data_IF_037326873662
#
_entry.id   IF_037326873662
#
_cell.length_a   1.000
_cell.length_b   1.000
_cell.length_c   1.000
_cell.angle_alpha   90.00
_cell.angle_beta   90.00
_cell.angle_gamma   90.00
#
_symmetry.space_group_name_H-M   'P 1'
#
loop_
_entity.id
_entity.type
_entity.pdbx_description
1 polymer ?
#
# COMPACT_ATOMS: atom_id res chain seq x y z
N UNK A 1 -36.18 -9.59 6.58
CA UNK A 1 -36.00 -9.27 5.50
C UNK A 1 -36.29 -8.00 5.45
N UNK A 2 -36.39 -6.45 4.97
CA UNK A 2 -36.70 -5.19 5.19
C UNK A 2 -38.11 -5.68 4.39
N UNK A 3 -39.07 -4.82 4.71
CA UNK A 3 -40.68 -4.72 3.49
C UNK A 3 -39.73 -4.04 2.29
N UNK A 4 -40.65 -4.36 1.34
CA UNK A 4 -40.72 -3.47 -0.06
C UNK A 4 -40.66 -1.99 0.13
N UNK A 5 -41.41 -1.45 1.28
CA UNK A 5 -41.38 0.17 1.22
C UNK A 5 -40.33 0.46 1.51
N UNK A 6 -39.86 -0.34 3.13
CA UNK A 6 -38.36 0.04 3.29
C UNK A 6 -37.05 0.04 2.40
N UNK A 7 -37.47 -0.67 1.35
CA UNK A 7 -36.00 -1.08 0.32
C UNK A 7 -36.40 0.26 -0.83
N UNK A 8 -37.75 0.17 -0.71
CA UNK A 8 -37.94 1.44 -1.76
C UNK A 8 -37.63 3.30 -1.22
N UNK A 9 -38.04 3.73 0.22
CA UNK A 9 -37.77 4.88 0.97
C UNK A 9 -35.86 4.76 0.77
N UNK A 10 -35.34 3.55 0.82
CA UNK A 10 -33.96 3.70 1.26
C UNK A 10 -33.53 4.13 -0.44
N UNK A 11 -34.11 3.46 -1.69
CA UNK A 11 -33.95 3.65 -3.25
C UNK A 11 -33.91 4.78 -3.22
N UNK A 12 -34.99 5.60 -2.86
CA UNK A 12 -35.48 7.09 -2.84
C UNK A 12 -34.22 7.94 -2.32
N UNK A 13 -33.76 7.46 -1.15
CA UNK A 13 -32.73 8.50 -0.26
C UNK A 13 -31.93 8.17 -0.98
N UNK A 14 -31.14 7.28 -1.36
CA UNK A 14 -29.78 7.06 -2.22
C UNK A 14 -29.82 7.70 -3.73
N UNK A 15 -30.57 7.73 -4.10
CA UNK A 15 -31.69 8.30 -5.52
C UNK A 15 -31.07 9.89 -4.95
N UNK A 16 -31.76 10.50 -3.93
CA UNK A 16 -31.80 11.83 -3.68
C UNK A 16 -30.01 12.34 -2.86
N UNK A 17 -29.26 11.64 -2.43
CA UNK A 17 -28.33 11.81 -1.83
C UNK A 17 -27.29 11.67 -3.58
N UNK A 18 -27.52 10.70 -4.38
CA UNK A 18 -27.17 10.93 -5.69
C UNK A 18 -26.98 12.01 -6.86
N UNK A 19 -28.38 12.20 -6.57
CA UNK A 19 -28.95 13.79 -7.69
C UNK A 19 -28.46 14.88 -6.43
N UNK A 20 -28.36 14.91 -5.37
CA UNK A 20 -27.67 16.21 -4.70
C UNK A 20 -26.12 15.89 -5.04
N UNK A 21 -25.70 15.07 -4.75
CA UNK A 21 -24.20 14.88 -5.52
C UNK A 21 -23.72 15.13 -7.13
N UNK A 22 -24.88 15.09 -7.85
CA UNK A 22 -24.57 15.12 -9.10
C UNK A 22 -24.78 16.68 -9.68
N UNK A 23 -25.50 17.33 -8.83
CA UNK A 23 -26.32 18.58 -8.94
C UNK A 23 -24.94 19.84 -8.45
N UNK A 24 -24.27 18.95 -7.26
CA UNK A 24 -22.92 19.72 -6.61
C UNK A 24 -21.95 19.48 -7.78
N UNK A 25 -21.41 18.44 -8.33
CA UNK A 25 -20.56 18.32 -9.45
C UNK A 25 -21.10 18.89 -10.66
N UNK A 26 -22.34 19.44 -11.13
CA UNK A 26 -22.58 19.97 -12.13
C UNK A 26 -23.03 21.64 -11.95
N UNK A 27 -22.59 22.01 -10.32
CA UNK A 27 -22.62 23.61 -10.51
C UNK A 27 -20.93 23.24 -10.56
N UNK A 28 -20.16 22.67 -10.34
CA UNK A 28 -18.46 22.74 -10.73
C UNK A 28 -18.66 22.75 -12.03
N UNK A 29 -19.30 22.50 -12.67
CA UNK A 29 -19.12 22.20 -14.59
C UNK A 29 -18.77 23.73 -14.88
N UNK A 30 -19.50 25.20 -14.58
CA UNK A 30 -18.99 25.48 -15.50
C UNK A 30 -17.61 26.19 -15.72
N UNK A 31 -16.43 26.23 -14.86
CA UNK A 31 -14.91 25.69 -14.99
C UNK A 31 -14.52 25.04 -15.75
N UNK A 32 -14.53 23.70 -15.76
CA UNK A 32 -13.63 22.47 -16.25
C UNK A 32 -14.32 21.01 -16.16
N UNK A 33 -14.54 20.51 -18.14
CA UNK A 33 -14.91 19.34 -18.10
C UNK A 33 -14.18 18.12 -17.70
N UNK A 34 -13.19 18.10 -17.66
CA UNK A 34 -12.65 16.69 -16.89
C UNK A 34 -12.86 16.53 -15.27
N UNK A 35 -12.94 17.59 -14.47
CA UNK A 35 -13.49 17.53 -13.07
C UNK A 35 -15.07 16.69 -12.97
N UNK A 36 -15.83 17.13 -14.08
CA UNK A 36 -17.01 16.77 -13.88
C UNK A 36 -17.37 15.21 -14.30
N UNK A 37 -16.54 15.11 -15.50
CA UNK A 37 -16.23 13.17 -15.41
C UNK A 37 -16.02 12.59 -14.10
N UNK A 38 -15.04 13.43 -13.54
CA UNK A 38 -14.06 12.66 -12.68
C UNK A 38 -15.37 12.52 -11.74
N UNK A 39 -15.88 13.65 -11.25
CA UNK A 39 -16.82 14.00 -9.95
C UNK A 39 -18.12 12.86 -10.04
N UNK A 40 -18.91 12.61 -11.20
CA UNK A 40 -19.64 12.08 -11.51
C UNK A 40 -19.67 10.43 -11.44
N UNK A 41 -18.03 9.66 -11.72
CA UNK A 41 -17.66 8.76 -11.58
C UNK A 41 -17.57 8.56 -9.77
N UNK A 42 -17.27 9.84 -9.05
CA UNK A 42 -16.52 9.15 -7.42
C UNK A 42 -18.26 8.85 -7.09
N UNK A 43 -19.24 9.70 -7.39
CA UNK A 43 -20.60 9.93 -6.72
C UNK A 43 -21.13 8.64 -7.18
N UNK A 44 -21.47 7.94 -8.84
CA UNK A 44 -21.77 6.86 -8.88
C UNK A 44 -21.15 5.52 -8.35
N UNK A 45 -19.45 5.80 -8.41
CA UNK A 45 -18.92 4.50 -7.52
C UNK A 45 -19.63 4.38 -5.87
N UNK A 46 -19.17 5.84 -5.43
CA UNK A 46 -19.98 5.61 -3.74
C UNK A 46 -21.56 5.12 -4.09
N UNK A 47 -22.33 5.34 -4.72
CA UNK A 47 -23.65 4.95 -4.75
C UNK A 47 -23.43 3.43 -4.94
N UNK A 48 -22.61 2.61 -5.99
CA UNK A 48 -22.59 1.48 -5.58
C UNK A 48 -22.18 0.77 -4.63
N UNK A 49 -21.15 1.58 -4.15
CA UNK A 49 -20.48 1.08 -2.62
C UNK A 49 -21.54 1.06 -1.59
N UNK A 50 -22.53 1.49 -2.01
CA UNK A 50 -23.78 2.05 -0.30
C UNK A 50 -24.08 0.59 -0.74
N UNK A 51 -24.74 0.26 -1.65
CA UNK A 51 -25.59 -0.94 -1.98
C UNK A 51 -24.79 -2.13 -2.31
N UNK A 52 -23.43 -1.88 -2.25
CA UNK A 52 -22.48 -3.38 -2.36
C UNK A 52 -21.26 -2.79 -1.65
N UNK A 53 -20.73 -2.97 -0.62
CA UNK A 53 -19.45 -2.23 -0.15
C UNK A 53 -18.44 -3.17 -0.41
N UNK A 54 -18.85 -4.59 -0.71
CA UNK A 54 -17.72 -5.40 -1.07
C UNK A 54 -17.01 -4.88 -2.09
N UNK A 55 -17.63 -4.73 -3.10
CA UNK A 55 -17.10 -4.15 -4.24
C UNK A 55 -15.72 -3.05 -4.19
N UNK A 56 -15.96 -2.09 -3.37
CA UNK A 56 -15.09 -1.48 -2.68
C UNK A 56 -13.55 -2.01 -2.39
N UNK A 57 -13.73 -2.95 -1.19
CA UNK A 57 -13.01 -4.03 -0.63
C UNK A 57 -11.81 -4.74 -2.24
N UNK A 58 -12.97 -4.96 -2.78
CA UNK A 58 -12.45 -6.14 -3.82
C UNK A 58 -11.83 -5.35 -5.01
N UNK A 59 -12.64 -3.89 -5.55
CA UNK A 59 -11.66 -2.55 -6.44
C UNK A 59 -10.10 -2.20 -5.26
N UNK A 60 -9.72 -2.04 -3.94
CA UNK A 60 -8.79 -1.86 -3.38
C UNK A 60 -7.99 -3.10 -3.97
N UNK A 61 -8.29 -4.10 -3.78
CA UNK A 61 -7.19 -5.30 -3.81
C UNK A 61 -6.88 -6.13 -5.12
N UNK A 62 -7.53 -5.04 -5.73
CA UNK A 62 -7.36 -5.02 -7.48
C UNK A 62 -6.97 -4.02 -8.14
N UNK A 63 -6.55 -2.91 -7.29
CA UNK A 63 -5.73 -1.75 -7.51
C UNK A 63 -4.26 -1.33 -6.26
N UNK A 64 -4.60 -2.09 -5.15
CA UNK A 64 -2.96 -1.59 -4.41
C UNK A 64 -1.82 -2.42 -5.08
N UNK A 65 -1.74 -2.73 -5.78
CA UNK A 65 -0.09 -2.31 -6.45
C UNK A 65 0.44 -1.61 -7.16
N UNK A 66 -0.66 -0.79 -7.91
CA UNK A 66 -0.61 0.29 -9.17
C UNK A 66 -0.66 1.72 -7.99
N UNK A 67 -0.28 1.93 -7.22
CA UNK A 67 0.07 3.44 -6.64
C UNK A 67 0.35 4.42 -7.81
N UNK A 68 1.82 4.06 -8.33
CA UNK A 68 1.47 5.28 -9.42
C UNK A 68 0.83 5.09 -10.61
N UNK A 69 -0.48 4.17 -10.60
CA UNK A 69 -1.63 4.90 -10.94
C UNK A 69 -2.76 5.60 -10.09
N UNK A 70 -1.96 7.10 -10.66
CA UNK A 70 -2.72 8.15 -9.86
C UNK A 70 -3.10 9.40 -10.37
N UNK A 71 -4.35 10.26 -10.20
CA UNK A 71 -4.55 11.47 -10.88
C UNK A 71 -3.99 12.53 -10.09
N UNK A 72 -3.55 13.25 -11.00
CA UNK A 72 -2.63 14.01 -10.87
C UNK A 72 -3.50 16.07 -11.15
N UNK A 73 -3.62 16.37 -10.05
CA UNK A 73 -4.07 17.80 -9.33
C UNK A 73 -3.13 18.63 -9.16
N UNK A 74 -2.54 19.28 -9.73
CA UNK A 74 -1.59 20.02 -9.63
C UNK A 74 -0.38 19.42 -8.71
N UNK A 75 0.06 20.27 -7.60
CA UNK A 75 1.02 19.06 -5.82
C UNK A 75 0.27 18.09 -5.91
N UNK A 76 -1.30 17.69 -5.95
CA UNK A 76 -2.06 16.66 -5.45
C UNK A 76 -1.93 15.30 -5.95
N UNK A 77 -1.55 14.35 -5.87
CA UNK A 77 -1.20 13.07 -6.59
C UNK A 77 -2.33 12.37 -5.79
N UNK A 78 -3.25 11.83 -6.65
CA UNK A 78 -4.15 11.05 -5.75
C UNK A 78 -4.10 9.28 -6.65
N UNK A 79 -3.47 8.00 -6.33
CA UNK A 79 -4.06 7.08 -6.42
C UNK A 79 -4.83 6.19 -6.32
N UNK A 80 -5.56 5.70 -7.55
CA UNK A 80 -7.00 4.90 -7.77
C UNK A 80 -7.05 4.36 -6.13
N UNK A 81 -5.95 3.53 -5.86
CA UNK A 81 -6.35 2.92 -4.47
C UNK A 81 -7.27 3.74 -3.48
N UNK A 82 -6.59 5.07 -3.70
CA UNK A 82 -7.11 6.15 -2.78
C UNK A 82 -8.21 6.50 -2.63
N UNK A 83 -8.50 6.80 -4.07
CA UNK A 83 -10.30 6.80 -4.43
C UNK A 83 -11.30 5.81 -4.44
N UNK A 84 -10.93 4.90 -4.36
CA UNK A 84 -11.84 3.57 -3.99
C UNK A 84 -11.62 3.51 -2.68
N UNK A 85 -10.70 3.82 -1.71
CA UNK A 85 -10.96 3.67 -0.01
C UNK A 85 -11.50 4.76 0.11
N UNK A 86 -11.62 6.22 -0.07
CA UNK A 86 -12.48 7.38 -0.17
C UNK A 86 -13.49 7.40 -0.21
N UNK A 87 -14.35 6.54 -1.36
CA UNK A 87 -15.86 6.10 -1.85
C UNK A 87 -16.17 4.98 -0.60
N UNK A 88 -15.41 4.07 -0.29
CA UNK A 88 -15.34 3.45 0.59
C UNK A 88 -15.95 3.42 2.23
N UNK A 89 -15.28 4.38 2.18
CA UNK A 89 -15.57 5.89 3.59
C UNK A 89 -17.11 6.06 3.77
N UNK A 90 -17.01 6.96 2.67
CA UNK A 90 -18.18 7.72 2.29
C UNK A 90 -19.34 7.20 2.33
N UNK A 91 -19.49 5.94 1.63
CA UNK A 91 -20.21 4.52 1.43
C UNK A 91 -20.65 4.37 2.51
N UNK A 92 -20.43 3.53 3.31
CA UNK A 92 -20.18 3.26 4.74
C UNK A 92 -20.59 4.44 5.48
N UNK A 93 -20.14 5.56 5.86
CA UNK A 93 -20.76 6.68 6.25
C UNK A 93 -22.60 6.60 6.00
N UNK A 94 -22.43 7.03 4.79
CA UNK A 94 -23.89 7.19 3.94
C UNK A 94 -25.06 6.11 4.49
N UNK A 95 -24.19 5.07 4.28
CA UNK A 95 -24.74 3.61 4.78
C UNK A 95 -25.53 3.57 6.13
N UNK A 96 -24.41 3.64 7.15
CA UNK A 96 -24.43 4.25 8.40
C UNK A 96 -26.22 5.25 9.00
N UNK A 97 -25.66 6.32 8.07
CA UNK A 97 -26.61 6.85 8.55
C UNK A 97 -28.17 6.46 8.03
N UNK A 98 -28.43 6.26 7.01
CA UNK A 98 -29.30 5.64 6.63
C UNK A 98 -29.72 4.25 7.56
N UNK A 99 -29.23 3.78 7.83
CA UNK A 99 -29.39 2.59 8.87
C UNK A 99 -29.48 3.12 10.22
N UNK A 100 -29.57 4.03 10.87
CA UNK A 100 -29.76 4.62 11.96
C UNK A 100 -31.17 5.28 11.47
N UNK A 101 -31.42 6.72 10.68
CA UNK A 101 -32.38 7.40 10.47
C UNK A 101 -33.28 6.22 9.44
N UNK A 102 -33.52 5.40 8.91
CA UNK A 102 -34.61 5.19 7.86
C UNK A 102 -34.84 3.68 8.40
N UNK A 103 -33.93 3.05 8.89
CA UNK A 103 -34.38 1.30 9.24
C UNK A 103 -33.80 1.33 10.64
N UNK A 104 -33.97 2.69 11.97
CA UNK A 104 -33.83 2.18 13.17
C UNK A 104 -33.08 1.09 13.64
N UNK A 105 -31.55 1.12 12.79
CA UNK A 105 -30.17 -0.12 13.18
C UNK A 105 -29.41 0.61 13.53
N UNK A 106 -28.66 0.89 14.49
CA UNK A 106 -27.67 0.83 15.34
C UNK A 106 -26.79 0.05 14.11
N UNK A 107 -25.57 0.97 12.55
CA UNK A 107 -24.63 -0.05 13.01
C UNK A 107 -23.16 0.09 14.20
N UNK A 108 -23.14 -1.22 14.24
CA UNK A 108 -22.06 -1.41 15.41
C UNK A 108 -20.46 -1.07 14.02
N UNK A 109 -19.76 -0.65 14.37
CA UNK A 109 -18.41 -0.58 13.69
C UNK A 109 -17.13 -0.95 14.73
N UNK A 110 -16.81 -2.06 13.73
CA UNK A 110 -15.16 -2.72 14.22
C UNK A 110 -14.62 -1.44 14.72
N UNK A 111 -14.15 -1.44 16.33
CA UNK A 111 -12.92 -0.75 16.61
C UNK A 111 -11.57 -1.38 16.61
N UNK A 112 -10.69 -1.34 15.93
CA UNK A 112 -9.46 -2.20 15.79
C UNK A 112 -8.54 -1.87 17.26
N UNK A 113 -8.33 -2.85 17.40
CA UNK A 113 -7.12 -2.98 18.30
C UNK A 113 -5.92 -1.93 18.03
N UNK A 114 -5.56 -0.76 19.35
CA UNK A 114 -4.60 0.29 18.71
C UNK A 114 -5.30 1.48 18.16
N UNK A 115 -6.45 1.79 18.34
CA UNK A 115 -7.14 2.77 17.68
C UNK A 115 -7.27 4.17 18.73
N UNK A 116 -6.90 4.01 19.88
CA UNK A 116 -6.45 5.07 21.08
C UNK A 116 -5.13 5.50 21.03
N UNK A 117 -4.15 4.29 20.14
CA UNK A 117 -2.73 4.93 20.18
C UNK A 117 -2.45 5.74 18.37
N UNK A 118 -3.41 5.40 17.80
CA UNK A 118 -3.48 5.92 16.60
C UNK A 118 -3.87 7.61 17.07
N UNK A 119 -4.96 7.46 17.91
CA UNK A 119 -5.42 8.69 18.26
C UNK A 119 -4.32 9.55 19.10
N UNK A 120 -3.58 9.58 19.82
CA UNK A 120 -2.35 10.07 20.28
C UNK A 120 -1.50 10.24 19.57
N UNK A 121 -0.57 8.98 18.41
CA UNK A 121 -0.19 9.29 17.08
C UNK A 121 -0.51 10.42 16.49
N UNK A 122 -1.95 10.74 16.49
CA UNK A 122 -2.73 11.86 15.43
C UNK A 122 -2.06 12.84 16.17
N UNK A 123 -2.26 13.45 17.10
CA UNK A 123 -2.76 14.29 18.65
C UNK A 123 -1.05 14.83 18.25
N UNK A 124 -0.07 13.92 18.75
CA UNK A 124 1.71 14.23 19.03
C UNK A 124 1.89 15.15 17.57
N UNK A 125 1.55 14.20 16.24
CA UNK A 125 1.59 14.20 14.56
C UNK A 125 0.97 16.17 14.89
N UNK A 126 -0.06 16.56 15.32
CA UNK A 126 -0.59 17.64 14.95
C UNK A 126 -0.06 18.55 15.70
N UNK A 127 0.80 18.27 17.08
CA UNK A 127 1.10 19.47 17.99
C UNK A 127 2.86 19.68 17.20
N UNK A 128 3.16 18.49 16.71
CA UNK A 128 4.68 18.43 15.84
C UNK A 128 4.61 19.57 15.05
N UNK A 129 3.30 19.56 14.35
CA UNK A 129 2.82 20.48 12.81
C UNK A 129 3.33 22.00 13.20
N UNK A 130 2.94 22.26 14.65
CA UNK A 130 3.94 23.85 15.30
C UNK A 130 4.50 23.81 14.74
N UNK A 131 5.99 23.12 15.05
CA UNK A 131 6.51 23.47 14.79
C UNK A 131 7.75 23.21 13.31
N UNK A 132 6.48 23.25 12.53
CA UNK A 132 6.66 22.31 10.84
C UNK A 132 7.66 23.69 10.27
N UNK A 133 8.34 23.23 9.40
CA UNK A 133 9.04 24.39 8.73
C UNK A 133 7.62 24.36 7.48
N UNK A 134 7.07 23.71 7.07
CA UNK A 134 6.10 23.92 6.11
C UNK A 134 5.15 23.33 6.21
N UNK A 135 4.25 24.25 7.58
CA UNK A 135 2.28 23.99 7.94
C UNK A 135 2.31 22.89 7.06
N UNK A 136 1.86 23.54 5.69
CA UNK A 136 0.90 22.80 4.82
C UNK A 136 1.29 21.44 4.36
N UNK A 137 2.88 20.88 4.56
CA UNK A 137 3.12 19.69 4.21
C UNK A 137 2.61 18.78 5.05
N UNK A 138 3.34 19.23 6.76
CA UNK A 138 2.61 18.48 7.59
C UNK A 138 1.49 17.62 8.22
N UNK A 139 0.14 19.46 7.57
CA UNK A 139 -0.95 18.92 7.51
C UNK A 139 -1.47 17.56 6.81
N UNK A 140 -0.72 18.20 5.34
CA UNK A 140 -1.27 17.27 4.61
C UNK A 140 -0.55 15.49 4.35
N UNK A 141 0.43 15.76 5.09
CA UNK A 141 1.41 14.06 5.76
C UNK A 141 0.51 13.50 6.67
N UNK A 142 -0.04 14.56 7.63
CA UNK A 142 -1.23 14.09 8.72
C UNK A 142 -2.41 13.28 8.07
N UNK A 143 -3.22 14.42 7.18
CA UNK A 143 -4.63 13.85 6.65
C UNK A 143 -4.54 12.53 5.91
N UNK A 144 -3.37 12.63 4.83
CA UNK A 144 -3.26 11.02 4.30
C UNK A 144 -2.39 9.95 4.16
N UNK A 145 -1.46 9.69 5.06
CA UNK A 145 -0.35 9.06 5.58
C UNK A 145 -0.98 8.04 6.74
N UNK A 146 -1.31 9.26 7.83
CA UNK A 146 -1.66 8.47 9.22
C UNK A 146 -3.49 8.76 9.31
N UNK A 147 -3.95 9.71 8.90
CA UNK A 147 -5.17 9.47 8.86
C UNK A 147 -6.61 8.80 8.31
N UNK A 148 -5.77 9.29 6.81
CA UNK A 148 -7.14 8.57 5.85
C UNK A 148 -6.03 7.08 5.56
N UNK A 149 -4.83 6.57 5.64
CA UNK A 149 -4.82 5.44 5.40
C UNK A 149 -5.38 3.90 6.98
N UNK A 150 -5.38 4.98 8.13
CA UNK A 150 -6.42 3.86 9.23
C UNK A 150 -7.55 4.49 9.23
N UNK A 151 -8.22 5.18 8.73
CA UNK A 151 -9.57 5.13 8.36
C UNK A 151 -9.89 4.14 7.37
N UNK A 152 -9.59 4.67 6.01
CA UNK A 152 -9.39 3.79 4.72
C UNK A 152 -9.22 1.93 4.90
N UNK A 153 -8.16 2.06 5.51
CA UNK A 153 -7.74 0.56 5.35
C UNK A 153 -7.58 -0.85 6.77
N UNK A 154 -7.44 0.38 7.91
CA UNK A 154 -8.02 -0.40 9.50
C UNK A 154 -9.32 -0.36 9.70
N UNK A 155 -9.97 0.95 9.88
CA UNK A 155 -11.25 0.67 9.91
C UNK A 155 -12.61 0.21 9.27
N UNK A 156 -12.45 0.98 8.09
CA UNK A 156 -13.23 0.06 6.99
C UNK A 156 -13.28 -1.14 6.42
N UNK A 157 -12.29 -1.32 6.43
CA UNK A 157 -12.35 -3.15 5.98
C UNK A 157 -12.78 -4.66 6.84
N UNK A 158 -12.66 -3.91 8.51
CA UNK A 158 -13.49 -5.01 9.34
C UNK A 158 -14.66 -4.82 9.17
N UNK A 159 -14.99 -3.60 9.09
CA UNK A 159 -16.71 -3.04 9.27
C UNK A 159 -17.23 -3.85 8.04
N UNK A 160 -16.46 -3.66 6.99
CA UNK A 160 -17.19 -3.98 5.12
C UNK A 160 -17.41 -5.70 5.28
N UNK A 161 -15.78 -6.21 5.58
CA UNK A 161 -15.48 -7.82 5.60
C UNK A 161 -15.78 -8.83 7.19
N UNK A 162 -17.17 -9.02 6.07
CA UNK A 162 -17.54 -9.68 7.72
C UNK A 162 -17.59 -11.38 7.75
N UNK A 163 -17.57 -11.49 6.56
CA UNK A 163 -17.51 -13.70 6.58
C UNK A 163 -16.12 -13.70 5.64
N UNK A 164 -15.57 -14.85 6.56
CA UNK A 164 -14.31 -15.73 5.88
C UNK A 164 -14.46 -15.70 4.49
N UNK A 165 -15.56 -16.29 3.50
CA UNK A 165 -15.47 -16.34 2.67
C UNK A 165 -15.41 -14.93 1.39
N UNK A 166 -15.67 -13.77 2.58
CA UNK A 166 -15.31 -12.19 1.92
C UNK A 166 -14.20 -12.28 2.02
N UNK A 167 -13.62 -12.51 3.07
CA UNK A 167 -12.02 -12.06 3.15
C UNK A 167 -10.94 -13.21 2.31
N UNK A 168 -11.28 -14.18 2.08
CA UNK A 168 -10.96 -15.25 1.72
C UNK A 168 -10.68 -15.18 0.18
N UNK A 169 -12.18 -14.42 -0.72
CA UNK A 169 -12.12 -13.98 -1.57
C UNK A 169 -11.11 -12.59 -2.12
N UNK A 170 -11.18 -11.23 -0.72
CA UNK A 170 -10.32 -10.38 -1.06
C UNK A 170 -8.61 -10.96 -1.30
N UNK A 171 -8.50 -11.87 -0.57
CA UNK A 171 -7.25 -12.39 -0.20
C UNK A 171 -6.60 -13.02 -1.73
N UNK A 172 -7.54 -13.64 -2.07
CA UNK A 172 -7.76 -14.66 -3.55
C UNK A 172 -7.38 -13.24 -5.05
N UNK A 173 -8.10 -11.84 -4.69
CA UNK A 173 -7.71 -11.40 -5.59
C UNK A 173 -6.31 -10.54 -5.47
N UNK A 174 -6.35 -10.12 -4.13
CA UNK A 174 -4.45 -9.83 -4.35
C UNK A 174 -3.88 -10.52 -4.45
N UNK A 175 -3.63 -11.92 -4.26
CA UNK A 175 -2.90 -12.91 -4.61
C UNK A 175 -2.90 -12.84 -6.45
N UNK A 176 -4.11 -12.99 -7.31
CA UNK A 176 -4.19 -12.51 -8.15
C UNK A 176 -3.48 -11.73 -9.06
N UNK A 177 -3.65 -10.25 -8.41
CA UNK A 177 -2.88 -8.84 -8.66
C UNK A 177 -1.21 -9.13 -8.28
N UNK A 178 -1.21 -9.67 -7.44
CA UNK A 178 0.59 -9.92 -7.38
C UNK A 178 1.30 -10.88 -8.06
N UNK A 179 0.35 -12.07 -8.68
CA UNK A 179 1.01 -12.76 -9.58
C UNK A 179 0.95 -11.81 -11.25
N UNK A 180 0.49 -11.02 -10.86
CA UNK A 180 0.03 -10.28 -12.44
C UNK A 180 1.80 -9.55 -12.26
N UNK A 181 1.75 -8.71 -11.30
CA UNK A 181 2.57 -7.97 -10.47
C UNK A 181 4.21 -8.44 -11.09
N UNK A 182 3.87 -9.84 -10.11
CA UNK A 182 5.79 -10.95 -10.35
C UNK A 182 5.78 -11.11 -12.06
N UNK A 183 5.03 -11.75 -12.74
CA UNK A 183 4.87 -12.07 -13.93
C UNK A 183 5.31 -10.84 -15.02
N UNK A 184 4.95 -9.62 -14.82
CA UNK A 184 5.20 -7.98 -15.21
C UNK A 184 6.65 -7.82 -15.02
N UNK A 185 7.03 -7.54 -13.16
CA UNK A 185 8.51 -7.68 -12.98
C UNK A 185 9.48 -8.82 -13.64
N UNK A 186 9.43 -10.18 -13.68
CA UNK A 186 9.95 -11.21 -14.22
C UNK A 186 10.23 -11.02 -15.69
N UNK A 187 8.92 -10.27 -16.40
CA UNK A 187 9.46 -10.34 -17.60
C UNK A 187 10.23 -9.08 -18.23
N UNK A 188 10.32 -7.95 -17.28
CA UNK A 188 11.67 -6.71 -16.75
C UNK A 188 12.77 -6.78 -17.30
N UNK A 189 13.19 -8.66 -16.47
CA UNK A 189 14.44 -9.37 -17.00
C UNK A 189 14.93 -9.40 -18.34
N UNK A 190 13.68 -9.66 -19.31
CA UNK A 190 13.78 -9.53 -20.57
C UNK A 190 13.69 -8.58 -21.90
N UNK A 191 12.64 -7.59 -21.04
CA UNK A 191 12.30 -6.37 -22.38
C UNK A 191 13.46 -5.24 -21.45
N UNK A 192 13.35 -5.21 -20.39
CA UNK A 192 14.57 -3.68 -20.04
C UNK A 192 16.18 -3.39 -20.58
N UNK A 193 16.58 -3.39 -21.40
CA UNK A 193 17.58 -3.09 -22.11
C UNK A 193 18.32 -2.42 -20.69
N UNK A 194 19.47 -3.10 -20.22
CA UNK A 194 20.42 -2.79 -19.13
C UNK A 194 21.76 -2.91 -19.70
N UNK A 195 22.93 -1.96 -19.35
CA UNK A 195 24.17 -1.91 -19.93
C UNK A 195 24.61 -3.19 -19.72
N UNK A 196 24.77 -3.92 -18.61
CA UNK A 196 25.23 -4.88 -18.23
C UNK A 196 24.56 -6.18 -17.81
N UNK A 197 24.65 -7.27 -18.23
CA UNK A 197 24.02 -8.59 -17.72
C UNK A 197 23.75 -8.34 -15.88
N UNK A 198 25.27 -8.08 -15.41
CA UNK A 198 25.23 -8.05 -13.86
C UNK A 198 24.03 -6.64 -13.19
N UNK A 199 23.24 -5.87 -14.64
CA UNK A 199 22.60 -5.09 -13.67
C UNK A 199 21.07 -5.44 -14.36
N UNK A 200 20.86 -6.54 -14.54
CA UNK A 200 19.78 -7.15 -15.21
C UNK A 200 18.51 -8.13 -13.69
N UNK A 201 17.54 -7.26 -13.87
CA UNK A 201 16.94 -7.48 -12.46
C UNK A 201 15.42 -7.50 -12.28
N UNK A 202 14.66 -7.99 -11.61
CA UNK A 202 13.18 -7.75 -11.63
C UNK A 202 12.61 -6.42 -11.63
N UNK A 203 12.50 -5.75 -12.46
CA UNK A 203 12.13 -4.29 -12.97
C UNK A 203 10.61 -4.39 -13.19
N UNK A 204 9.91 -2.75 -13.18
CA UNK A 204 9.23 -2.52 -14.13
C UNK A 204 9.44 -1.58 -14.91
N UNK A 205 8.43 -1.81 -16.26
CA UNK A 205 8.83 -1.25 -17.56
C UNK A 205 7.59 -0.68 -17.94
N UNK A 206 8.22 0.18 -19.13
CA UNK A 206 6.82 1.03 -19.63
C UNK A 206 6.35 0.17 -20.29
N UNK A 207 4.81 0.13 -20.33
CA UNK A 207 3.90 -0.33 -21.17
C UNK A 207 3.07 0.69 -22.28
N UNK A 208 3.61 0.95 -23.20
CA UNK A 208 2.93 1.98 -24.28
C UNK A 208 4.08 3.15 -23.96
N UNK A 209 4.83 3.37 -23.08
CA UNK A 209 5.25 4.56 -22.40
C UNK A 209 4.53 4.94 -21.07
N UNK A 210 3.87 4.48 -20.65
CA UNK A 210 3.23 4.34 -19.51
C UNK A 210 3.50 3.30 -18.20
N UNK A 211 4.39 3.48 -16.79
CA UNK A 211 4.44 2.59 -15.92
C UNK A 211 3.77 2.60 -14.60
N UNK A 212 2.51 1.75 -15.05
CA UNK A 212 1.84 1.52 -14.11
C UNK A 212 1.98 1.48 -12.35
N UNK A 213 3.34 0.46 -12.23
CA UNK A 213 3.92 -0.14 -11.23
C UNK A 213 4.77 1.15 -10.86
N UNK A 214 5.01 2.20 -11.92
CA UNK A 214 5.77 3.34 -11.31
C UNK A 214 7.84 2.53 -11.93
N UNK A 215 8.46 3.35 -11.72
CA UNK A 215 10.13 3.04 -12.18
C UNK A 215 10.97 2.28 -11.22
N UNK A 216 10.14 2.62 -9.80
CA UNK A 216 10.96 1.45 -8.91
C UNK A 216 10.97 0.10 -8.51
N UNK A 217 12.15 -0.63 -8.53
CA UNK A 217 12.33 -2.27 -8.72
C UNK A 217 11.67 -2.19 -6.98
N UNK A 218 11.76 -1.43 -5.85
CA UNK A 218 11.08 -1.80 -4.94
C UNK A 218 10.08 -1.55 -4.95
N UNK A 219 8.82 -1.08 -5.67
CA UNK A 219 7.60 -1.21 -5.82
C UNK A 219 7.19 -2.62 -6.36
N UNK A 220 7.79 -3.60 -6.70
CA UNK A 220 7.60 -4.83 -7.43
C UNK A 220 8.16 -5.28 -5.77
N UNK A 221 8.99 -5.73 -4.97
CA UNK A 221 9.33 -6.20 -4.49
C UNK A 221 8.45 -6.15 -2.74
N UNK A 222 7.79 -4.24 -2.70
CA UNK A 222 6.82 -4.81 -1.33
C UNK A 222 5.60 -5.22 -1.76
N UNK A 223 4.97 -5.46 -3.09
CA UNK A 223 4.12 -6.74 -3.04
C UNK A 223 4.41 -7.82 -3.09
N UNK A 224 5.59 -8.10 -3.20
CA UNK A 224 5.91 -9.91 -3.24
C UNK A 224 5.70 -9.95 -2.03
N UNK A 225 6.62 -9.29 -1.28
CA UNK A 225 6.69 -8.84 0.66
C UNK A 225 5.67 -9.55 1.26
N UNK A 226 4.52 -8.34 0.20
CA UNK A 226 3.04 -8.27 1.26
C UNK A 226 2.76 -9.36 0.96
N UNK A 227 2.42 -10.42 -0.29
CA UNK A 227 1.73 -11.17 -0.77
C UNK A 227 2.27 -12.28 0.01
N UNK A 228 3.30 -12.68 0.44
CA UNK A 228 4.16 -13.95 0.99
C UNK A 228 3.12 -14.33 1.83
N UNK A 229 3.16 -13.71 3.69
CA UNK A 229 1.82 -14.24 4.27
C UNK A 229 0.51 -14.89 3.70
N UNK A 230 -0.07 -14.03 2.66
CA UNK A 230 -1.38 -14.43 2.37
C UNK A 230 -1.13 -16.01 1.29
N UNK A 231 -0.33 -16.01 0.17
CA UNK A 231 0.34 -16.92 -0.37
C UNK A 231 0.53 -18.45 0.95
N UNK A 232 1.26 -18.12 1.70
CA UNK A 232 1.13 -18.88 3.24
C UNK A 232 -0.41 -19.26 3.71
N UNK A 233 -0.81 -18.92 4.06
CA UNK A 233 -2.51 -18.63 4.43
C UNK A 233 -3.32 -19.44 3.83
N UNK A 234 -3.30 -18.80 2.17
CA UNK A 234 -4.26 -19.71 1.32
C UNK A 234 -3.56 -21.45 0.71
N UNK A 235 -2.21 -21.49 0.80
CA UNK A 235 -1.72 -22.95 0.60
C UNK A 235 -2.00 -23.48 2.33
N UNK A 236 -1.64 -23.03 3.48
CA UNK A 236 -2.36 -23.64 4.51
C UNK A 236 -3.56 -24.12 4.80
N UNK A 237 -4.59 -23.35 4.44
CA UNK A 237 -5.86 -23.94 4.37
C UNK A 237 -6.34 -24.45 3.52
N UNK A 238 -5.71 -24.11 2.02
CA UNK A 238 -6.45 -25.35 1.00
C UNK A 238 -6.41 -26.85 1.50
N UNK A 239 -7.15 -27.17 1.02
CA UNK A 239 -8.11 -29.02 1.59
C UNK A 239 -7.77 -29.46 0.14
N UNK A 240 -8.25 -29.46 -1.18
CA UNK A 240 -7.68 -29.78 -2.25
C UNK A 240 -6.10 -30.10 -2.33
N UNK A 241 -5.55 -31.20 -2.85
CA UNK A 241 -3.92 -31.33 -3.21
C UNK A 241 -3.83 -30.40 -4.62
N UNK A 242 -4.66 -30.27 -5.66
CA UNK A 242 -4.16 -29.25 -6.31
C UNK A 242 -4.13 -27.87 -6.03
N UNK A 243 -4.90 -27.29 -5.23
CA UNK A 243 -4.85 -25.50 -4.90
C UNK A 243 -3.83 -25.35 -4.06
N UNK A 244 -3.50 -26.47 -3.02
CA UNK A 244 -2.56 -26.33 -2.45
C UNK A 244 -0.76 -26.47 -2.80
N UNK A 245 -1.14 -27.63 -4.42
CA UNK A 245 0.25 -27.16 -4.97
C UNK A 245 0.40 -25.55 -5.56
N UNK A 246 -0.60 -25.48 -6.15
CA UNK A 246 -0.97 -23.93 -6.84
C UNK A 246 -0.10 -23.06 -6.19
N UNK A 247 -0.89 -22.96 -5.14
CA UNK A 247 -0.65 -21.74 -3.92
C UNK A 247 0.87 -21.89 -3.63
N UNK A 248 1.69 -23.25 -3.53
CA UNK A 248 3.08 -23.40 -3.16
C UNK A 248 3.67 -23.08 -4.42
N UNK A 249 3.53 -23.12 -5.80
CA UNK A 249 3.85 -22.55 -6.67
C UNK A 249 4.02 -21.16 -7.02
N UNK A 250 2.78 -20.68 -6.79
CA UNK A 250 2.79 -18.88 -6.95
C UNK A 250 4.02 -18.65 -5.39
N UNK A 251 3.62 -19.24 -4.43
CA UNK A 251 4.72 -18.47 -3.21
C UNK A 251 5.85 -18.59 -3.39
N UNK A 252 6.77 -19.53 -4.11
CA UNK A 252 7.65 -20.36 -4.50
C UNK A 252 8.20 -19.08 -5.86
N UNK A 253 6.82 -18.26 -6.64
CA UNK A 253 7.09 -17.67 -7.64
C UNK A 253 7.07 -16.28 -7.24
N UNK A 254 6.52 -16.32 -6.57
CA UNK A 254 6.57 -14.79 -5.73
C UNK A 254 7.88 -14.24 -5.32
N UNK A 255 8.17 -15.13 -4.09
CA UNK A 255 9.34 -14.91 -3.81
C UNK A 255 10.82 -15.00 -4.31
N UNK A 256 11.04 -16.06 -5.54
CA UNK A 256 11.98 -15.93 -6.44
C UNK A 256 11.75 -14.53 -6.96
N UNK A 257 10.68 -14.28 -7.84
CA UNK A 257 10.35 -12.96 -8.17
C UNK A 257 10.85 -11.88 -7.31
N UNK A 258 10.57 -11.58 -6.02
CA UNK A 258 10.77 -10.68 -4.90
C UNK A 258 12.24 -10.52 -4.68
N UNK A 259 13.30 -12.03 -4.05
CA UNK A 259 14.51 -11.74 -4.54
C UNK A 259 15.39 -11.45 -6.17
N UNK A 260 14.69 -12.01 -6.82
CA UNK A 260 15.57 -10.89 -8.59
C UNK A 260 15.16 -9.77 -8.39
N UNK A 261 14.47 -9.28 -7.67
CA UNK A 261 14.52 -7.53 -7.52
C UNK A 261 15.70 -6.90 -7.37
N UNK A 262 16.79 -7.97 -6.15
CA UNK A 262 17.59 -7.52 -5.58
C UNK A 262 17.47 -5.92 -4.51
N UNK A 263 16.37 -6.01 -4.50
CA UNK A 263 16.12 -5.10 -3.00
C UNK A 263 16.42 -5.63 -1.69
N UNK A 264 17.54 -5.23 -1.45
CA UNK A 264 17.82 -5.33 0.00
C UNK A 264 16.88 -5.28 1.44
N UNK A 265 16.13 -4.48 1.27
CA UNK A 265 14.60 -4.66 2.27
C UNK A 265 13.93 -5.69 2.02
N UNK A 266 13.63 -6.28 0.77
CA UNK A 266 12.85 -7.03 0.41
C UNK A 266 13.55 -9.03 1.28
N UNK A 267 15.12 -8.98 0.53
CA UNK A 267 15.94 -10.30 1.26
C UNK A 267 15.61 -9.84 2.68
N UNK A 268 15.61 -9.20 3.54
CA UNK A 268 15.49 -9.32 4.92
C UNK A 268 14.23 -9.21 5.48
N UNK A 269 13.06 -8.87 4.62
CA UNK A 269 11.62 -8.74 5.32
C UNK A 269 11.28 -10.44 4.85
N UNK A 270 11.49 -11.15 3.61
CA UNK A 270 11.37 -12.31 3.26
C UNK A 270 12.39 -13.56 4.33
N UNK A 271 13.55 -12.93 4.40
CA UNK A 271 14.29 -14.15 5.64
C UNK A 271 13.45 -13.81 7.12
N UNK A 272 12.83 -12.48 7.20
CA UNK A 272 11.94 -12.51 8.90
C UNK A 272 10.79 -13.09 8.53
N UNK A 273 10.06 -13.00 7.68
CA UNK A 273 8.62 -13.36 7.73
C UNK A 273 9.09 -14.93 7.83
N UNK A 274 10.07 -15.41 6.80
CA UNK A 274 9.86 -16.64 7.27
C UNK A 274 10.47 -17.54 8.41
N UNK A 275 11.35 -16.77 8.87
CA UNK A 275 11.78 -16.77 10.76
C UNK A 275 10.22 -17.22 11.48
N UNK A 276 9.07 -15.81 10.99
CA UNK A 276 8.53 -15.89 11.60
C UNK A 276 7.14 -17.08 11.40
N UNK A 277 6.57 -17.05 10.08
CA UNK A 277 6.06 -18.41 9.71
C UNK A 277 6.57 -19.54 9.99
N UNK A 278 8.30 -20.27 10.39
CA UNK A 278 8.63 -20.76 10.71
C UNK A 278 8.20 -21.76 11.93
N UNK A 279 8.86 -20.33 13.02
CA UNK A 279 8.00 -20.48 14.38
C UNK A 279 6.99 -20.21 14.78
N UNK A 280 5.85 -19.90 14.05
CA UNK A 280 4.11 -20.24 14.29
C UNK A 280 3.91 -21.63 13.67
N UNK A 281 4.54 -21.94 12.68
CA UNK A 281 4.18 -23.28 12.40
C UNK A 281 4.28 -24.30 12.22
N UNK A 282 5.84 -24.19 12.70
CA UNK A 282 6.58 -25.33 12.89
C UNK A 282 8.01 -25.75 13.74
N UNK A 283 7.45 -24.77 15.17
CA UNK A 283 8.66 -24.71 15.59
C UNK A 283 9.22 -25.93 16.66
N UNK A 284 7.91 -27.08 17.08
CA UNK A 284 8.24 -28.71 17.46
C UNK A 284 9.15 -29.00 16.31
N UNK A 285 9.02 -28.61 14.69
CA UNK A 285 10.01 -29.63 13.82
C UNK A 285 11.07 -29.01 13.55
N UNK A 286 11.56 -28.26 14.23
CA UNK A 286 12.86 -27.80 13.86
C UNK A 286 14.10 -28.62 13.18
N UNK A 287 14.40 -29.40 14.31
CA UNK A 287 15.73 -30.06 13.80
C UNK A 287 15.23 -31.06 12.68
N UNK A 288 13.95 -31.37 12.00
CA UNK A 288 13.64 -31.84 10.95
C UNK A 288 13.82 -31.23 9.69
N UNK A 289 13.40 -29.85 9.71
CA UNK A 289 13.65 -29.32 9.21
C UNK A 289 15.07 -28.66 8.65
N UNK A 290 16.24 -29.19 9.44
CA UNK A 290 17.69 -28.16 9.17
C UNK A 290 18.10 -28.56 8.13
N UNK A 291 18.03 -29.98 7.30
CA UNK A 291 18.51 -30.25 6.29
C UNK A 291 17.83 -29.93 4.83
N UNK A 292 16.40 -29.85 5.17
CA UNK A 292 16.05 -28.79 4.50
C UNK A 292 16.31 -27.38 3.74
N UNK A 293 16.41 -26.73 4.91
CA UNK A 293 16.86 -25.27 5.27
C UNK A 293 18.49 -25.02 4.85
N UNK A 294 19.65 -26.41 4.71
CA UNK A 294 20.71 -26.28 4.48
C UNK A 294 20.36 -26.08 3.30
N UNK A 295 19.46 -27.50 2.40
CA UNK A 295 19.38 -27.55 0.73
C UNK A 295 19.08 -26.18 0.41
N UNK A 296 18.04 -25.53 0.83
CA UNK A 296 17.55 -24.30 0.30
C UNK A 296 18.59 -23.27 0.07
N UNK A 297 19.51 -22.97 1.02
CA UNK A 297 20.63 -22.24 1.19
C UNK A 297 21.35 -21.86 0.67
N UNK A 298 21.80 -23.56 -0.17
CA UNK A 298 23.05 -24.25 -1.09
C UNK A 298 22.66 -24.10 -2.59
N UNK A 299 21.40 -24.27 -2.45
CA UNK A 299 20.34 -23.70 -3.83
C UNK A 299 20.71 -22.62 -3.94
N UNK A 300 20.18 -21.18 -3.36
CA UNK A 300 20.16 -19.82 -3.23
C UNK A 300 21.39 -19.56 -3.78
N UNK A 301 22.59 -20.35 -2.93
CA UNK A 301 24.22 -19.43 -2.93
C UNK A 301 24.50 -18.60 -3.91
N UNK A 302 24.24 -19.47 -5.37
CA UNK A 302 24.72 -18.41 -6.63
C UNK A 302 24.04 -17.54 -6.62
N UNK A 303 22.41 -17.00 -5.96
CA UNK A 303 22.11 -15.84 -6.31
C UNK A 303 22.62 -14.67 -4.90
N UNK A 304 22.74 -15.80 -3.84
CA UNK A 304 23.24 -14.88 -2.26
C UNK A 304 25.02 -14.19 -2.86
N UNK A 305 25.85 -14.65 -3.67
CA UNK A 305 26.97 -14.90 -3.99
C UNK A 305 26.34 -13.24 -5.14
N UNK A 306 26.08 -13.67 -6.22
CA UNK A 306 25.49 -12.35 -7.30
C UNK A 306 25.06 -10.99 -6.56
N UNK A 307 24.20 -11.01 -5.18
CA UNK A 307 23.60 -9.81 -4.51
C UNK A 307 24.79 -9.29 -3.63
N UNK A 308 25.85 -10.16 -3.25
CA UNK A 308 26.80 -9.56 -2.20
C UNK A 308 27.53 -8.97 -3.65
N UNK A 309 28.01 -9.12 -4.54
CA UNK A 309 28.80 -8.89 -6.01
C UNK A 309 28.08 -7.75 -6.31
N UNK A 310 26.78 -7.50 -6.56
CA UNK A 310 26.15 -6.71 -6.82
C UNK A 310 25.70 -5.71 -5.85
N UNK A 311 25.95 -5.30 -4.49
CA UNK A 311 25.99 -4.14 -3.25
C UNK A 311 27.24 -3.82 -3.59
N UNK A 312 28.23 -4.38 -4.05
CA UNK A 312 29.64 -3.52 -3.99
C UNK A 312 29.81 -2.70 -5.23
N UNK A 313 28.89 -2.92 -6.44
CA UNK A 313 29.14 -1.47 -7.26
C UNK A 313 28.82 -0.27 -6.82
N UNK A 314 29.61 0.76 -7.65
CA UNK A 314 30.00 1.81 -6.89
C UNK A 314 28.21 2.51 -7.05
N UNK A 315 27.45 2.53 -8.06
CA UNK A 315 26.13 3.21 -7.78
C UNK A 315 25.39 2.88 -6.18
N UNK A 316 25.60 1.71 -5.91
CA UNK A 316 24.75 1.29 -4.55
C UNK A 316 25.94 1.65 -3.00
N UNK A 317 27.26 2.16 -3.49
CA UNK A 317 27.78 2.55 -2.53
C UNK A 317 27.56 4.01 -2.16
N UNK A 318 26.92 4.67 -3.47
CA UNK A 318 26.53 6.01 -2.81
C UNK A 318 25.35 5.98 -2.76
N UNK A 319 24.30 4.78 -2.95
CA UNK A 319 23.11 4.90 -2.19
C UNK A 319 23.37 4.84 -0.41
N UNK A 320 24.44 4.25 0.16
CA UNK A 320 24.79 3.94 1.39
C UNK A 320 25.41 5.08 2.04
N UNK A 321 25.95 5.49 1.14
CA UNK A 321 26.61 7.07 1.45
C UNK A 321 25.53 8.30 1.50
N UNK A 322 24.47 8.41 0.93
CA UNK A 322 23.04 8.95 1.10
C UNK A 322 22.55 8.89 2.09
N UNK A 323 22.09 7.69 2.55
CA UNK A 323 21.09 7.04 3.37
C UNK A 323 22.17 7.70 5.37
N UNK A 324 22.95 7.47 4.90
CA UNK A 324 23.93 7.89 6.38
C UNK A 324 23.50 9.44 6.63
N UNK A 325 24.26 9.92 5.41
CA UNK A 325 23.56 11.21 5.19
C UNK A 325 22.44 11.74 5.59
N UNK A 326 21.33 11.27 5.60
CA UNK A 326 19.97 11.34 5.59
C UNK A 326 20.07 11.39 7.22
N UNK A 327 20.65 10.09 7.53
CA UNK A 327 20.57 9.53 9.00
C UNK A 327 21.30 10.82 9.84
N UNK A 328 22.45 11.35 9.59
CA UNK A 328 22.86 12.76 9.92
C UNK A 328 22.28 13.88 10.06
N UNK A 329 21.27 14.32 8.90
CA UNK A 329 20.24 15.58 8.74
C UNK A 329 19.04 15.02 10.00
N UNK A 330 18.60 13.89 10.20
CA UNK A 330 17.36 13.67 11.03
C UNK A 330 17.56 13.82 12.12
N UNK A 331 19.11 13.12 12.27
CA UNK A 331 19.33 13.29 13.69
C UNK A 331 19.85 14.85 14.60
N UNK A 332 20.11 15.56 13.35
CA UNK A 332 20.17 17.40 13.51
C UNK A 332 18.63 17.99 13.43
N UNK A 333 18.10 17.69 12.81
CA UNK A 333 16.85 17.85 12.64
C UNK A 333 16.31 17.40 14.43
N UNK A 334 16.09 16.17 15.23
CA UNK A 334 15.58 15.71 16.40
C UNK A 334 16.42 16.39 17.12
N UNK A 335 17.85 17.10 17.17
CA UNK A 335 18.45 17.52 18.28
C UNK A 335 17.97 19.18 18.56
N UNK A 336 17.49 19.59 17.20
CA UNK A 336 16.87 20.91 17.27
C UNK A 336 15.21 20.93 18.08
N UNK A 337 14.41 20.12 17.38
CA UNK A 337 12.68 19.84 18.25
C UNK A 337 12.98 18.27 18.71
N UNK A 338 13.35 18.20 20.20
CA UNK A 338 13.86 17.51 20.76
C UNK A 338 12.45 16.77 21.27
N UNK A 339 11.51 17.71 21.64
CA UNK A 339 10.06 17.77 22.64
C UNK A 339 8.92 17.03 21.44
N UNK A 340 8.80 18.02 20.57
CA UNK A 340 7.41 17.13 19.64
C UNK A 340 8.02 17.53 18.52
N UNK A 341 8.97 17.80 17.84
CA UNK A 341 9.47 16.93 16.41
C UNK A 341 8.97 18.32 15.89
N UNK A 342 10.34 18.28 14.40
CA UNK A 342 9.94 19.27 13.13
C UNK A 342 8.48 19.29 12.30
N UNK A 343 7.53 18.66 13.01
CA UNK A 343 6.10 18.22 11.87
C UNK A 343 6.29 17.03 10.98
N UNK A 344 6.05 16.11 11.27
CA UNK A 344 5.47 15.00 9.71
C UNK A 344 5.87 15.44 8.64
N UNK A 345 6.11 14.92 7.59
CA UNK A 345 6.01 15.35 6.46
C UNK A 345 7.00 16.27 6.02
N UNK A 346 7.76 17.12 6.95
CA UNK A 346 8.70 17.58 6.58
C UNK A 346 10.38 17.80 6.45
N UNK A 347 10.41 16.22 6.38
CA UNK A 347 11.67 15.95 6.21
C UNK A 347 12.73 16.30 4.99
N UNK A 348 11.77 15.86 3.95
CA UNK A 348 12.56 16.36 2.43
C UNK A 348 12.63 18.29 2.70
N UNK A 349 11.49 18.93 2.98
CA UNK A 349 12.34 20.28 3.36
C UNK A 349 13.49 20.66 3.97
N UNK A 350 13.83 19.69 5.13
CA UNK A 350 15.04 19.75 5.66
C UNK A 350 15.87 19.42 4.85
N UNK A 351 16.03 18.37 4.13
CA UNK A 351 17.70 18.02 3.08
C UNK A 351 16.91 18.77 1.89
N UNK A 352 16.14 19.22 1.38
CA UNK A 352 16.63 20.43 0.68
C UNK A 352 17.65 21.47 0.70
N UNK A 353 17.60 22.11 2.27
CA UNK A 353 18.26 23.36 3.04
C UNK A 353 19.63 22.88 3.37
N UNK A 354 20.36 21.53 2.92
CA UNK A 354 21.33 21.04 3.11
C UNK A 354 22.10 20.82 1.97
N UNK A 355 23.13 22.14 1.58
CA UNK A 355 23.54 22.37 0.92
C UNK A 355 24.96 21.47 0.45
N UNK A 356 25.21 20.56 1.58
CA UNK A 356 25.87 19.44 0.96
C UNK A 356 25.22 18.36 0.62
N UNK A 357 24.21 18.31 0.50
CA UNK A 357 23.58 16.85 0.70
C UNK A 357 22.89 17.59 -1.10
N UNK A 358 22.74 18.63 -1.73
CA UNK A 358 22.04 18.72 -2.61
C UNK A 358 23.27 18.89 -3.73
N UNK A 359 23.86 19.36 -3.03
CA UNK A 359 25.24 19.08 -4.32
C UNK A 359 25.91 17.67 -4.54
N UNK A 360 25.88 16.67 -3.27
CA UNK A 360 26.40 15.39 -3.86
C UNK A 360 25.44 14.72 -4.28
N UNK A 361 23.92 14.88 -4.19
CA UNK A 361 23.05 14.18 -4.51
C UNK A 361 21.72 14.56 -5.29
N UNK A 362 21.43 15.95 -5.21
CA UNK A 362 20.79 16.72 -5.78
C UNK A 362 19.64 16.89 -5.11
N UNK A 363 18.09 17.07 -5.67
CA UNK A 363 16.85 16.92 -4.90
C UNK A 363 16.24 15.94 -4.27
N UNK A 364 15.78 15.61 -2.94
CA UNK A 364 15.53 14.21 -2.46
C UNK A 364 14.20 13.67 -3.29
N UNK A 365 14.67 12.73 -3.22
CA UNK A 365 13.40 11.86 -3.98
C UNK A 365 13.16 10.80 -2.90
N UNK A 366 11.80 10.69 -2.57
CA UNK A 366 10.96 9.90 -1.24
C UNK A 366 12.69 9.77 -0.21
N UNK A 367 12.91 10.59 -0.13
CA UNK A 367 13.68 10.73 1.60
C UNK A 367 12.95 9.98 2.75
N UNK A 368 13.73 9.27 3.86
CA UNK A 368 13.10 9.01 4.59
C UNK A 368 14.68 8.89 5.82
N UNK A 369 14.07 8.97 7.06
CA UNK A 369 15.08 8.34 7.84
C UNK A 369 14.77 7.83 9.35
N UNK A 370 15.56 7.25 10.04
CA UNK A 370 15.46 6.90 11.01
C UNK A 370 15.91 7.42 12.40
N UNK A 371 15.25 8.03 12.69
CA UNK A 371 15.22 9.36 14.47
C UNK A 371 13.96 9.68 14.92
#
# INVERSE_FOLDING_TARGET
MPSRSTRFRAFQLTAIIACVLAVSVVLMTITFPLTFVFGLCVVLLTSLFVWNPMIAIYGMALTYPYLNTEIVFGSFNVPIVDIFGLCSVLALGIRTTLNYFVYNKAQRFAVPPGWVLWLTFLGVGLLSAQDALVFVDSIKYIARPLAFFFIVFVISVPSIVRTEQALRTTIMLMMVTSLLVAVYGFLGLFFVDTPSLLQRRAIPFSLFGYYPLGTNHNLIADVMVTSLPLAWYLWSTARDRLSRRLFLLVMIFLTVVGLLTFSRTAWLACILESIVLWRISYAHMARRMLPLLISIVLAASPLIIYMFIFIQQAEIKSSNVNRIMLGEIALDMWREHPYIGAGPGTFISYVERNSIYMKDFGSPLDAHSVV
#
